data_IF_827186228011
#
_entry.id   IF_827186228011
#
_cell.length_a   1.000
_cell.length_b   1.000
_cell.length_c   1.000
_cell.angle_alpha   90.00
_cell.angle_beta   90.00
_cell.angle_gamma   90.00
#
_symmetry.space_group_name_H-M   'P 1'
#
loop_
_entity.id
_entity.type
_entity.pdbx_description
1 polymer ?
#
# COMPACT_ATOMS: atom_id res chain seq x y z
N UNK A 1 2.41 -4.59 20.67
CA UNK A 1 1.37 -3.37 20.50
C UNK A 1 1.15 -2.28 19.39
N UNK A 2 2.42 -1.51 19.48
CA UNK A 2 2.80 -0.35 18.33
C UNK A 2 2.30 -0.73 16.90
N UNK A 3 3.21 -1.80 16.47
CA UNK A 3 3.16 -2.02 15.46
C UNK A 3 1.38 -2.68 14.86
N UNK A 4 0.79 -3.21 15.76
CA UNK A 4 -0.64 -3.37 15.77
C UNK A 4 -1.68 -2.23 15.75
N UNK A 5 -1.21 -1.75 16.30
CA UNK A 5 -2.17 -0.51 16.52
C UNK A 5 -1.60 0.91 15.49
N UNK A 6 -0.12 0.71 14.58
CA UNK A 6 -0.37 1.38 13.45
C UNK A 6 -0.85 0.98 12.16
N UNK A 7 -1.25 -0.46 12.06
CA UNK A 7 -1.79 -1.33 10.92
C UNK A 7 -2.87 -1.01 11.14
N UNK A 8 -3.71 -1.06 12.31
CA UNK A 8 -5.17 -0.75 12.38
C UNK A 8 -5.52 0.80 11.67
N UNK A 9 -4.59 1.23 12.19
CA UNK A 9 -4.72 2.98 11.67
C UNK A 9 -4.27 3.57 10.41
N UNK A 10 -4.15 2.28 9.59
CA UNK A 10 -3.17 2.52 7.77
C UNK A 10 -2.02 3.57 7.99
N UNK A 11 -1.26 3.21 8.90
CA UNK A 11 0.12 4.07 9.06
C UNK A 11 1.23 3.42 8.51
N UNK A 12 2.09 3.98 7.40
CA UNK A 12 2.91 3.45 6.90
C UNK A 12 4.44 3.05 7.73
N UNK A 13 4.72 1.58 7.56
CA UNK A 13 6.35 1.85 8.05
C UNK A 13 7.11 1.74 7.05
N UNK A 14 8.21 2.64 7.17
CA UNK A 14 9.30 2.79 6.58
C UNK A 14 10.43 1.27 6.30
N UNK A 15 10.78 1.05 5.03
CA UNK A 15 10.91 -0.39 4.86
C UNK A 15 9.81 -1.69 4.92
N UNK A 16 8.75 -1.52 4.61
CA UNK A 16 7.12 -2.27 5.07
C UNK A 16 6.73 -1.78 3.61
N UNK A 17 5.74 -0.50 3.71
CA UNK A 17 4.87 -0.25 2.90
C UNK A 17 5.86 0.27 1.63
N UNK A 18 7.13 0.95 1.92
CA UNK A 18 7.58 2.15 1.10
C UNK A 18 9.07 2.12 1.27
N UNK A 19 10.06 1.95 0.53
CA UNK A 19 11.75 2.07 0.71
C UNK A 19 11.84 3.36 -0.68
N UNK A 20 13.53 3.48 -1.03
CA UNK A 20 13.62 4.02 -1.86
C UNK A 20 13.17 3.43 -3.33
N UNK A 21 12.83 2.29 -3.50
CA UNK A 21 12.09 1.55 -5.14
C UNK A 21 10.75 1.52 -5.17
N UNK A 22 9.86 2.10 -3.84
CA UNK A 22 8.57 2.16 -4.19
C UNK A 22 7.94 3.64 -3.92
N UNK A 23 6.91 4.05 -4.88
CA UNK A 23 6.59 5.45 -4.85
C UNK A 23 5.53 5.49 -4.15
N UNK A 24 5.48 6.67 -3.24
CA UNK A 24 4.36 7.38 -2.32
C UNK A 24 3.19 7.07 -2.95
N UNK A 25 2.89 6.85 -4.47
CA UNK A 25 1.25 7.27 -5.40
C UNK A 25 1.19 5.64 -4.51
N UNK A 26 1.87 4.47 -5.16
CA UNK A 26 1.91 3.33 -4.63
C UNK A 26 1.69 2.83 -2.79
N UNK A 27 2.32 3.27 -2.38
CA UNK A 27 1.91 3.24 -0.66
C UNK A 27 1.07 4.44 -0.25
N UNK A 28 -0.07 4.46 -0.69
CA UNK A 28 -1.20 5.34 -0.26
C UNK A 28 -0.86 6.89 0.32
N UNK A 29 0.30 7.17 -0.15
CA UNK A 29 0.98 8.70 0.23
C UNK A 29 -0.33 9.86 -1.16
N UNK A 30 -0.44 9.03 -1.91
CA UNK A 30 -0.75 10.35 -2.56
C UNK A 30 -1.78 11.68 -1.79
N UNK A 31 -1.79 11.10 -0.85
CA UNK A 31 -3.07 12.27 -0.33
C UNK A 31 -1.36 13.44 0.12
N UNK A 32 -0.38 12.94 0.53
CA UNK A 32 0.28 14.07 1.07
C UNK A 32 1.43 14.85 -0.11
N UNK A 33 0.95 14.60 -0.82
CA UNK A 33 1.61 15.33 -2.12
C UNK A 33 0.69 16.95 -2.89
N UNK A 34 1.81 17.49 -2.62
CA UNK A 34 0.98 18.76 -2.82
C UNK A 34 1.37 19.60 -4.34
N UNK A 35 0.63 18.91 -5.27
CA UNK A 35 0.55 19.23 -6.95
C UNK A 35 0.24 20.78 -7.40
N UNK A 36 -0.38 21.17 -6.39
CA UNK A 36 -0.66 22.75 -6.18
C UNK A 36 0.53 23.73 -5.12
N UNK A 37 0.92 24.78 -6.08
CA UNK A 37 0.38 25.33 -6.78
C UNK A 37 1.80 24.54 -8.30
N UNK A 38 1.24 24.64 -9.65
CA UNK A 38 2.20 23.82 -10.19
C UNK A 38 3.92 24.01 -10.74
N UNK A 39 3.66 25.61 -10.67
CA UNK A 39 5.14 26.31 -10.58
C UNK A 39 6.24 25.52 -9.37
N UNK A 40 5.75 24.77 -8.60
CA UNK A 40 6.28 24.49 -6.97
C UNK A 40 7.09 23.41 -7.43
N UNK A 41 8.52 23.59 -8.10
CA UNK A 41 9.56 22.33 -8.14
C UNK A 41 9.50 21.54 -6.89
N UNK A 42 9.97 20.45 -6.89
CA UNK A 42 10.68 19.77 -5.62
C UNK A 42 11.57 18.49 -6.29
N UNK A 43 11.97 17.62 -5.24
CA UNK A 43 12.91 16.38 -5.74
C UNK A 43 11.72 15.10 -5.95
N UNK A 44 12.34 14.93 -7.56
CA UNK A 44 10.40 14.08 -7.63
C UNK A 44 9.71 13.91 -8.39
N UNK A 45 9.41 15.23 -8.51
CA UNK A 45 8.15 15.86 -9.19
C UNK A 45 8.15 15.21 -10.35
N UNK A 46 8.76 15.52 -11.18
CA UNK A 46 8.45 14.65 -12.44
C UNK A 46 8.29 13.24 -12.85
N UNK A 47 9.25 12.55 -11.77
CA UNK A 47 9.00 11.58 -11.94
C UNK A 47 7.52 10.70 -11.67
N UNK A 48 7.18 11.82 -9.96
CA UNK A 48 5.49 11.47 -9.69
C UNK A 48 3.99 12.02 -11.05
N UNK A 49 4.77 13.17 -11.27
CA UNK A 49 4.01 13.34 -12.76
C UNK A 49 3.73 12.43 -13.47
N UNK A 50 4.72 11.80 -14.46
CA UNK A 50 4.87 10.44 -14.95
C UNK A 50 3.98 9.40 -14.78
N UNK A 51 4.34 8.65 -13.63
CA UNK A 51 3.49 7.50 -12.35
C UNK A 51 2.13 7.57 -12.53
N UNK A 52 1.57 9.41 -12.62
CA UNK A 52 0.47 9.47 -11.81
C UNK A 52 -0.79 9.52 -13.59
N UNK A 53 0.20 9.51 -14.43
CA UNK A 53 -0.39 9.36 -15.62
C UNK A 53 -0.23 8.20 -16.41
N UNK A 54 0.80 7.15 -16.23
CA UNK A 54 1.03 5.97 -16.51
C UNK A 54 0.19 4.85 -15.50
N UNK A 55 -0.38 5.16 -14.62
CA UNK A 55 -1.11 4.24 -13.25
C UNK A 55 0.13 3.62 -12.58
N UNK A 56 -0.34 3.20 -11.66
CA UNK A 56 0.74 2.84 -10.13
C UNK A 56 -0.21 1.81 -9.81
N UNK A 57 0.30 0.99 -9.13
CA UNK A 57 0.15 -0.17 -8.11
C UNK A 57 -0.35 0.57 -6.58
N UNK A 58 -1.36 0.16 -5.63
CA UNK A 58 -2.14 0.95 -4.67
C UNK A 58 -1.80 -0.13 -3.61
N UNK A 59 -1.57 0.44 -2.85
CA UNK A 59 -1.58 -0.52 -1.14
C UNK A 59 -3.35 -0.04 -0.56
N UNK A 60 -3.71 -1.64 -0.40
CA UNK A 60 -4.79 -1.75 -0.33
C UNK A 60 -4.61 -3.05 1.08
N UNK A 61 -6.13 -2.96 1.59
CA UNK A 61 -6.61 -3.10 2.96
C UNK A 61 -6.91 -4.65 2.53
N UNK A 62 -6.27 -6.04 3.16
CA UNK A 62 -6.93 -6.83 2.68
C UNK A 62 -7.54 -7.75 4.82
N UNK A 63 -8.81 -8.47 4.11
CA UNK A 63 -9.61 -9.07 5.23
C UNK A 63 -9.52 -10.42 4.98
N UNK A 64 -8.42 -11.30 6.15
CA UNK A 64 -9.41 -12.82 6.01
C UNK A 64 -10.01 -13.22 7.03
N UNK A 65 -11.38 -13.50 6.54
CA UNK A 65 -12.01 -14.12 8.21
C UNK A 65 -11.60 -15.67 8.11
N UNK A 66 -11.35 -16.45 7.63
CA UNK A 66 -11.00 -17.63 7.80
C UNK A 66 -9.61 -17.82 8.50
N UNK A 67 -9.67 -19.16 9.03
CA UNK A 67 -8.26 -19.50 10.22
C UNK A 67 -7.23 -19.83 9.08
N UNK A 68 -6.30 -18.39 9.50
CA UNK A 68 -4.81 -18.29 9.08
C UNK A 68 -4.59 -17.02 9.53
N UNK A 69 -2.88 -16.82 9.04
CA UNK A 69 -1.98 -16.01 9.31
C UNK A 69 -1.24 -15.44 8.01
N UNK A 70 -2.00 -14.36 7.45
CA UNK A 70 -1.64 -13.53 6.56
C UNK A 70 0.05 -12.45 7.39
N UNK A 71 1.05 -12.88 6.20
CA UNK A 71 2.62 -12.73 7.04
C UNK A 71 2.85 -11.88 5.67
N UNK A 72 4.15 -10.89 5.99
CA UNK A 72 4.98 -10.02 5.06
C UNK A 72 5.65 -10.89 4.35
N UNK A 73 5.45 -10.55 2.61
CA UNK A 73 6.27 -11.31 1.58
C UNK A 73 5.38 -12.30 0.81
N UNK A 74 4.22 -12.72 1.44
CA UNK A 74 2.54 -13.53 0.86
C UNK A 74 2.44 -12.89 -0.43
N UNK A 75 1.99 -13.66 -1.81
CA UNK A 75 1.82 -13.34 -2.96
C UNK A 75 0.55 -13.09 -2.80
N UNK A 76 -0.05 -12.15 -3.17
CA UNK A 76 -1.65 -11.62 -3.46
C UNK A 76 -1.75 -11.66 -5.22
N UNK A 77 -2.88 -12.79 -5.24
CA UNK A 77 -3.32 -13.18 -6.33
C UNK A 77 -4.81 -12.67 -7.11
N UNK A 78 -5.06 -11.86 -7.94
CA UNK A 78 -6.33 -11.76 -8.87
C UNK A 78 -6.18 -11.66 -9.98
N UNK A 79 -7.52 -11.82 -10.68
CA UNK A 79 -7.78 -11.44 -12.10
C UNK A 79 -8.60 -10.47 -12.44
N UNK A 80 -7.89 -9.57 -12.72
CA UNK A 80 -8.92 -8.38 -13.33
C UNK A 80 -10.66 -8.73 -14.58
N UNK A 81 -10.62 -8.05 -14.62
CA UNK A 81 -12.22 -7.67 -15.71
C UNK A 81 -11.94 -8.44 -16.78
N UNK A 82 -10.51 -8.12 -17.23
CA UNK A 82 -10.35 -8.29 -18.72
C UNK A 82 -9.73 -9.86 -18.97
N UNK A 83 -9.66 -10.53 -17.95
CA UNK A 83 -8.90 -11.65 -17.34
C UNK A 83 -7.09 -12.05 -17.28
N UNK A 84 -6.93 -10.95 -17.19
CA UNK A 84 -5.41 -11.19 -16.83
C UNK A 84 -5.31 -11.34 -15.33
N UNK A 85 -4.48 -12.06 -15.20
CA UNK A 85 -3.66 -12.27 -13.84
C UNK A 85 -2.97 -11.61 -13.00
N UNK A 86 -2.91 -10.92 -12.48
CA UNK A 86 -2.26 -10.10 -11.75
C UNK A 86 -1.56 -10.51 -10.37
N UNK A 87 -0.61 -10.15 -10.04
CA UNK A 87 0.33 -10.59 -8.31
C UNK A 87 0.59 -9.21 -7.99
N UNK A 88 0.36 -9.26 -6.44
CA UNK A 88 0.86 -8.21 -5.71
C UNK A 88 1.79 -8.65 -4.58
N UNK A 89 1.96 -8.25 -3.71
CA UNK A 89 2.71 -8.59 -2.42
C UNK A 89 2.02 -8.08 -1.11
N UNK A 90 1.90 -8.98 0.04
CA UNK A 90 1.57 -8.19 1.38
C UNK A 90 3.12 -7.65 2.04
N UNK A 91 2.70 -6.70 2.27
CA UNK A 91 3.77 -5.28 2.70
C UNK A 91 4.18 -5.78 4.43
N UNK A 92 2.57 -5.66 5.07
CA UNK A 92 3.06 -5.49 6.56
C UNK A 92 1.15 -6.94 6.95
N UNK A 93 1.62 -8.04 7.79
CA UNK A 93 0.52 -8.61 7.96
C UNK A 93 0.21 -9.06 9.91
N UNK A 94 -0.82 -8.06 10.41
CA UNK A 94 -0.55 -8.80 11.67
C UNK A 94 -2.07 -9.18 12.17
N UNK A 95 -2.20 -9.83 12.79
CA UNK A 95 -3.84 -10.15 14.20
C UNK A 95 -4.09 -8.89 14.82
N UNK A 96 -4.67 -8.80 14.52
CA UNK A 96 -5.72 -7.51 15.07
C UNK A 96 -6.48 -7.57 16.06
N UNK A 97 -6.20 -7.17 17.17
CA UNK A 97 -7.26 -7.48 18.49
C UNK A 97 -8.62 -6.76 18.89
N UNK A 98 -8.56 -5.75 18.19
CA UNK A 98 -9.86 -4.84 17.91
C UNK A 98 -11.05 -5.45 17.13
N UNK A 99 -10.67 -6.15 15.72
CA UNK A 99 -11.57 -6.53 14.77
C UNK A 99 -11.24 -8.01 15.33
N UNK A 100 -12.33 -8.64 14.81
CA UNK A 100 -12.01 -10.73 15.58
C UNK A 100 -11.45 -11.25 14.15
N UNK A 101 -11.07 -10.60 13.02
CA UNK A 101 -10.69 -10.84 11.62
C UNK A 101 -9.29 -9.91 11.40
N UNK A 102 -8.55 -10.61 10.22
CA UNK A 102 -7.21 -10.08 10.07
C UNK A 102 -7.09 -8.77 9.24
N UNK A 103 -6.33 -7.94 9.21
CA UNK A 103 -6.50 -6.55 8.61
C UNK A 103 -5.17 -6.17 8.04
N UNK A 104 -5.00 -6.06 6.80
CA UNK A 104 -3.83 -5.52 6.38
C UNK A 104 -4.35 -4.25 5.48
N UNK A 105 -3.52 -3.00 5.68
CA UNK A 105 -3.51 -2.04 4.89
C UNK A 105 -3.12 -1.98 3.89
#
# INVERSE_FOLDING_TARGET
ARDTLRLEAGMNLYGQEMDEGISPLAANMGWTIAWEPADRDFIGREALEMQREKGHEQLVGLVMTEKGVLRNELPVRFTDAQGNQQEGIITSGTFSPTMPYQYIP
#
